data_IF_220830025846
#
_entry.id   IF_220830025846
#
_cell.length_a   1.000
_cell.length_b   1.000
_cell.length_c   1.000
_cell.angle_alpha   90.00
_cell.angle_beta   90.00
_cell.angle_gamma   90.00
#
_symmetry.space_group_name_H-M   'P 1'
#
loop_
_entity.id
_entity.type
_entity.pdbx_description
1 polymer ?
#
# COMPACT_ATOMS: atom_id res chain seq x y z
N UNK A 1 -4.45 27.83 3.21
CA UNK A 1 -3.14 27.23 2.95
C UNK A 1 -3.05 26.71 1.78
N UNK A 2 -1.63 26.34 1.34
CA UNK A 2 -1.49 25.26 0.10
C UNK A 2 -1.41 24.03 0.88
N UNK A 3 -2.05 22.75 0.03
CA UNK A 3 -2.09 21.41 0.30
C UNK A 3 -0.46 21.27 0.23
N UNK A 4 -0.53 20.11 1.04
CA UNK A 4 0.80 19.34 1.53
C UNK A 4 1.65 18.77 0.29
N UNK A 5 0.75 18.23 -0.69
CA UNK A 5 1.50 18.12 -2.31
C UNK A 5 1.22 19.00 -3.35
N UNK A 6 0.47 20.06 -3.05
CA UNK A 6 0.36 20.89 -4.23
C UNK A 6 1.53 21.65 -4.99
N UNK A 7 0.56 20.99 -6.48
CA UNK A 7 1.56 20.97 -7.93
C UNK A 7 2.45 20.05 -8.48
N UNK A 8 2.98 18.98 -7.27
CA UNK A 8 3.19 17.50 -7.44
C UNK A 8 2.45 16.63 -7.95
N UNK A 9 2.95 15.85 -8.88
CA UNK A 9 2.50 14.79 -9.40
C UNK A 9 2.57 13.25 -9.36
N UNK A 10 1.37 12.13 -8.98
CA UNK A 10 2.19 11.18 -8.26
C UNK A 10 1.35 9.97 -9.15
N UNK A 11 1.86 8.86 -9.08
CA UNK A 11 1.97 7.59 -9.75
C UNK A 11 1.12 7.04 -9.00
N UNK A 12 0.07 6.05 -8.54
CA UNK A 12 -0.83 5.08 -7.53
C UNK A 12 -0.54 4.16 -8.07
N UNK A 13 -0.15 3.12 -7.81
CA UNK A 13 -0.38 1.75 -8.16
C UNK A 13 -1.15 1.06 -7.86
N UNK A 14 -2.50 0.28 -8.28
CA UNK A 14 -3.24 -0.35 -7.39
C UNK A 14 -4.38 0.62 -7.00
N UNK A 15 -4.81 1.71 -7.56
CA UNK A 15 -5.88 2.95 -7.69
C UNK A 15 -6.94 2.58 -7.39
N UNK A 16 -7.43 1.59 -7.99
CA UNK A 16 -9.26 2.01 -8.48
C UNK A 16 -10.37 1.18 -6.95
N UNK A 17 -9.18 0.99 -5.97
CA UNK A 17 -10.01 0.15 -4.64
C UNK A 17 -9.19 0.38 -3.11
N UNK A 18 -10.20 0.51 -2.77
CA UNK A 18 -9.00 0.10 -1.03
C UNK A 18 -8.36 1.24 -1.02
N UNK A 19 -6.58 1.25 -0.42
CA UNK A 19 -5.61 2.17 0.20
C UNK A 19 -5.47 2.63 -0.71
N UNK A 20 -5.18 2.40 -2.09
CA UNK A 20 -4.88 2.75 -3.23
C UNK A 20 -5.84 4.05 -3.88
N UNK A 21 -7.14 4.08 -4.00
CA UNK A 21 -8.05 4.80 -3.79
C UNK A 21 -8.12 5.50 -2.78
N UNK A 22 -8.16 5.69 -1.72
CA UNK A 22 -8.05 6.39 -0.44
C UNK A 22 -6.35 7.60 -0.41
N UNK A 23 -5.58 7.16 -1.25
CA UNK A 23 -4.20 7.31 -1.20
C UNK A 23 -4.52 8.47 -2.73
N UNK A 24 -5.46 8.49 -3.81
CA UNK A 24 -5.40 9.16 -5.22
C UNK A 24 -6.37 10.18 -4.63
N UNK A 25 -7.90 9.94 -3.37
CA UNK A 25 -8.44 10.52 -2.85
C UNK A 25 -7.55 11.89 -2.08
N UNK A 26 -7.31 11.56 -1.53
CA UNK A 26 -6.31 12.11 -0.48
C UNK A 26 -5.17 13.34 -1.12
N UNK A 27 -4.20 12.82 -2.12
CA UNK A 27 -3.48 13.36 -2.63
C UNK A 27 -3.67 14.70 -3.52
N UNK A 28 -5.38 14.56 -4.30
CA UNK A 28 -6.27 15.36 -5.05
C UNK A 28 -6.58 16.36 -4.00
N UNK A 29 -6.89 16.37 -3.00
CA UNK A 29 -7.49 17.14 -1.32
C UNK A 29 -5.95 17.84 -1.32
N UNK A 30 -4.77 17.51 -1.01
CA UNK A 30 -3.42 17.72 -0.95
C UNK A 30 -3.16 18.56 -1.99
N UNK A 31 -3.88 18.85 -3.51
CA UNK A 31 -2.92 19.72 -4.56
C UNK A 31 -2.22 19.02 -5.19
N UNK A 32 -2.11 17.50 -5.58
CA UNK A 32 -1.71 16.94 -5.94
C UNK A 32 -2.25 16.58 -7.78
N UNK A 33 -1.81 16.44 -8.84
CA UNK A 33 -2.28 15.18 -9.61
C UNK A 33 -1.69 14.29 -9.78
N UNK A 34 -2.60 12.61 -10.17
CA UNK A 34 -2.42 12.02 -9.55
C UNK A 34 -2.66 11.02 -11.07
N UNK A 35 -1.87 10.13 -11.23
CA UNK A 35 -2.01 8.88 -12.14
C UNK A 35 -2.58 7.82 -11.65
N UNK A 36 -3.28 7.65 -11.98
CA UNK A 36 -4.27 5.92 -11.41
C UNK A 36 -3.58 4.59 -12.24
N UNK A 37 -2.86 3.57 -11.54
CA UNK A 37 -2.51 2.63 -12.23
C UNK A 37 -3.88 1.29 -11.52
N UNK A 38 -4.04 0.37 -12.74
CA UNK A 38 -4.25 -0.93 -12.55
C UNK A 38 -4.59 -1.39 -13.41
N UNK A 39 -5.09 -2.66 -13.24
CA UNK A 39 -5.29 -3.60 -14.53
C UNK A 39 -6.98 -3.72 -15.21
N UNK A 40 -7.94 -3.57 -14.08
CA UNK A 40 -9.10 -3.40 -13.98
C UNK A 40 -9.55 -1.75 -14.46
N UNK A 41 -9.94 -1.31 -16.16
CA UNK A 41 -10.43 -0.33 -15.98
C UNK A 41 -11.59 0.59 -15.64
N UNK A 42 -12.58 -0.05 -15.12
CA UNK A 42 -14.04 0.41 -14.16
C UNK A 42 -13.42 1.04 -13.56
N UNK A 43 -12.91 0.51 -12.20
CA UNK A 43 -12.97 0.87 -10.83
C UNK A 43 -11.92 2.31 -11.23
N UNK A 44 -10.91 2.20 -11.88
CA UNK A 44 -9.77 2.94 -12.28
C UNK A 44 -10.76 4.39 -13.27
N UNK A 45 -11.38 4.31 -13.79
CA UNK A 45 -12.29 5.54 -14.40
C UNK A 45 -12.95 6.03 -13.28
N UNK A 46 -13.82 4.82 -12.29
CA UNK A 46 -15.02 5.90 -11.29
C UNK A 46 -13.95 6.86 -10.48
N UNK A 47 -12.82 6.22 -10.00
CA UNK A 47 -12.15 7.26 -9.24
C UNK A 47 -11.81 8.06 -9.86
N UNK A 48 -11.01 7.96 -10.64
CA UNK A 48 -10.17 9.47 -11.79
C UNK A 48 -12.07 10.05 -12.09
N UNK A 49 -12.54 9.78 -12.69
CA UNK A 49 -14.52 10.86 -12.59
C UNK A 49 -14.49 10.91 -11.16
N UNK A 50 -14.09 10.55 -10.42
CA UNK A 50 -14.80 11.15 -9.24
C UNK A 50 -14.10 12.72 -8.54
N UNK A 51 -12.18 12.65 -9.24
CA UNK A 51 -11.28 13.19 -8.50
C UNK A 51 -10.98 14.34 -10.02
N UNK A 52 -11.89 14.24 -10.67
CA UNK A 52 -11.48 15.51 -11.71
C UNK A 52 -10.57 15.27 -12.86
N UNK A 53 -10.05 16.55 -13.55
CA UNK A 53 -8.82 16.82 -14.39
C UNK A 53 -7.94 16.47 -13.53
N UNK A 54 -7.63 16.19 -12.23
CA UNK A 54 -6.21 16.08 -11.54
C UNK A 54 -6.00 14.46 -11.22
N UNK A 55 -6.54 14.03 -11.61
CA UNK A 55 -6.74 12.64 -12.16
C UNK A 55 -6.88 12.15 -13.43
N UNK A 56 -5.61 10.79 -13.83
CA UNK A 56 -5.84 10.45 -14.45
C UNK A 56 -5.82 8.61 -14.91
N UNK A 57 -6.60 8.12 -15.20
CA UNK A 57 -6.60 6.64 -15.31
C UNK A 57 -6.28 5.79 -16.24
N UNK A 58 -4.94 5.18 -15.86
CA UNK A 58 -4.32 4.10 -17.26
C UNK A 58 -3.87 3.17 -16.79
N UNK A 59 -5.28 2.28 -17.62
CA UNK A 59 -5.37 0.50 -17.40
C UNK A 59 -3.69 0.46 -17.74
N UNK A 60 -2.96 -0.69 -16.73
CA UNK A 60 -1.67 -1.11 -16.76
C UNK A 60 -1.58 -2.25 -15.71
N UNK A 61 -0.44 -3.35 -16.17
CA UNK A 61 -0.24 -3.96 -15.33
C UNK A 61 1.25 -3.53 -14.20
N UNK A 62 1.06 -3.22 -13.61
CA UNK A 62 2.16 -2.90 -12.94
C UNK A 62 3.60 -3.87 -12.54
N UNK A 63 3.50 -4.63 -13.03
CA UNK A 63 4.70 -5.74 -13.00
C UNK A 63 4.88 -5.79 -14.62
N UNK A 64 4.25 -4.89 -15.71
CA UNK A 64 4.82 -5.02 -17.09
C UNK A 64 5.41 -3.72 -17.32
N UNK A 65 7.18 -4.26 -17.72
CA UNK A 65 8.04 -2.97 -17.82
C UNK A 65 7.46 -2.17 -19.30
N UNK A 66 7.16 -2.54 -20.18
CA UNK A 66 6.69 -1.78 -21.34
C UNK A 66 5.12 -1.12 -20.62
N UNK A 67 4.49 -1.73 -19.62
CA UNK A 67 3.35 -0.74 -19.59
C UNK A 67 3.93 -0.13 -18.38
N UNK A 68 4.63 0.11 -17.30
CA UNK A 68 5.20 1.18 -16.96
C UNK A 68 5.96 2.39 -17.53
N UNK A 69 6.37 1.93 -18.48
CA UNK A 69 7.07 2.91 -19.58
C UNK A 69 6.11 3.82 -19.94
N UNK A 70 5.38 3.06 -20.77
CA UNK A 70 3.99 3.70 -21.20
C UNK A 70 3.48 5.12 -20.28
N UNK A 71 3.06 4.32 -19.17
CA UNK A 71 2.85 5.20 -17.64
C UNK A 71 3.56 6.49 -17.41
N UNK A 72 5.05 6.24 -17.17
CA UNK A 72 5.96 7.17 -17.12
C UNK A 72 5.87 8.37 -18.15
N UNK A 73 5.81 7.54 -19.28
CA UNK A 73 5.80 8.85 -20.53
C UNK A 73 4.65 9.73 -19.90
N UNK A 74 3.63 8.72 -20.59
CA UNK A 74 2.11 9.83 -20.45
C UNK A 74 2.12 10.60 -19.15
N UNK A 75 2.47 10.47 -17.60
CA UNK A 75 2.43 11.10 -16.63
C UNK A 75 3.34 12.42 -17.12
N UNK A 76 4.66 12.60 -17.50
CA UNK A 76 5.18 13.14 -18.06
C UNK A 76 4.70 13.99 -19.26
N UNK A 77 4.09 13.88 -20.20
CA UNK A 77 3.59 14.44 -21.40
C UNK A 77 2.29 14.88 -20.54
N UNK A 78 1.60 14.69 -19.50
CA UNK A 78 0.47 15.14 -19.19
C UNK A 78 0.36 16.28 -18.28
N UNK A 79 1.11 15.74 -17.27
CA UNK A 79 1.33 16.67 -16.10
C UNK A 79 2.67 16.82 -15.43
N UNK A 80 3.71 16.95 -16.99
CA UNK A 80 5.20 17.21 -16.45
C UNK A 80 6.15 16.51 -15.88
N UNK A 81 5.82 15.39 -15.18
CA UNK A 81 6.96 14.76 -14.56
C UNK A 81 6.42 13.47 -13.69
N UNK A 82 6.80 12.91 -12.44
CA UNK A 82 6.65 12.23 -11.51
C UNK A 82 7.19 12.70 -10.18
N UNK A 83 6.40 13.26 -9.16
CA UNK A 83 7.45 13.56 -7.89
C UNK A 83 7.23 12.29 -7.20
N UNK A 84 5.96 11.74 -6.81
CA UNK A 84 6.00 10.86 -5.93
C UNK A 84 5.17 9.08 -7.09
N UNK A 85 6.00 8.37 -6.46
CA UNK A 85 5.45 7.04 -6.72
C UNK A 85 5.04 6.71 -5.39
N UNK A 86 3.46 5.68 -5.45
CA UNK A 86 2.87 5.29 -4.19
C UNK A 86 2.96 3.60 -4.84
N UNK A 87 3.31 2.30 -4.66
CA UNK A 87 4.10 1.14 -5.05
C UNK A 87 3.10 0.03 -4.37
N UNK A 88 1.69 0.69 -4.15
CA UNK A 88 0.38 -0.35 -3.52
C UNK A 88 -0.25 -1.42 -4.02
N UNK A 89 0.22 -1.94 -5.33
CA UNK A 89 -0.38 -2.77 -6.28
C UNK A 89 0.49 -3.88 -5.10
N UNK A 90 -0.88 -5.03 -5.31
CA UNK A 90 -0.63 -6.02 -4.23
C UNK A 90 -1.39 -7.37 -4.76
N UNK A 91 -1.64 -8.33 -3.97
CA UNK A 91 -2.60 -9.50 -4.25
C UNK A 91 -1.94 -10.63 -3.16
N UNK A 92 -2.44 -11.57 -3.21
CA UNK A 92 -2.09 -12.70 -1.91
C UNK A 92 -1.66 -13.62 -2.31
N UNK A 93 -1.29 -14.48 -1.18
CA UNK A 93 0.11 -15.57 -1.43
C UNK A 93 -0.71 -16.54 -0.22
N UNK A 94 -1.63 -17.30 -0.79
CA UNK A 94 -1.97 -18.44 0.49
C UNK A 94 -1.22 -19.79 0.18
N UNK A 95 -0.70 -20.47 1.00
CA UNK A 95 -0.07 -22.20 1.43
C UNK A 95 0.66 -22.15 2.67
N UNK A 96 1.36 -23.04 2.62
CA UNK A 96 2.40 -23.28 3.44
C UNK A 96 3.54 -23.40 2.55
N UNK A 97 4.96 -23.71 3.24
CA UNK A 97 6.13 -24.07 2.28
C UNK A 97 6.33 -25.62 2.05
N UNK A 98 5.16 -26.59 2.91
CA UNK A 98 5.16 -27.56 2.17
C UNK A 98 4.40 -28.07 1.16
N UNK A 99 3.41 -26.78 0.90
CA UNK A 99 2.03 -27.65 -0.43
C UNK A 99 1.79 -25.95 -1.34
N UNK A 100 2.46 -24.90 -1.09
CA UNK A 100 2.61 -23.86 -1.88
C UNK A 100 2.95 -24.57 -2.96
N UNK A 101 1.94 -24.07 -4.36
CA UNK A 101 2.56 -24.61 -5.56
C UNK A 101 3.70 -24.01 -6.39
N UNK A 102 4.04 -24.10 -7.10
CA UNK A 102 5.43 -23.20 -7.60
C UNK A 102 4.72 -22.11 -8.78
N UNK A 103 3.85 -22.23 -9.67
CA UNK A 103 3.11 -21.08 -10.06
C UNK A 103 2.44 -19.99 -9.06
N UNK A 104 1.97 -20.39 -7.87
CA UNK A 104 1.57 -19.39 -6.96
C UNK A 104 2.01 -18.81 -6.03
N UNK A 105 3.47 -19.05 -6.11
CA UNK A 105 4.56 -18.33 -5.64
C UNK A 105 5.08 -17.66 -6.25
N UNK A 106 5.13 -17.94 -7.33
CA UNK A 106 5.26 -16.67 -8.45
C UNK A 106 4.55 -15.79 -8.58
N UNK A 107 3.68 -16.42 -8.85
CA UNK A 107 2.64 -15.00 -8.61
C UNK A 107 2.62 -14.23 -7.71
N UNK A 108 2.93 -14.69 -6.50
CA UNK A 108 2.64 -14.04 -5.08
C UNK A 108 3.72 -12.81 -4.76
N UNK A 109 4.91 -13.39 -5.79
CA UNK A 109 5.93 -12.88 -6.14
C UNK A 109 6.32 -11.42 -7.08
N UNK A 110 5.23 -11.97 -8.06
CA UNK A 110 4.90 -11.02 -9.15
C UNK A 110 4.17 -9.93 -8.74
N UNK A 111 2.87 -10.31 -8.23
CA UNK A 111 2.05 -9.44 -7.47
C UNK A 111 1.94 -8.62 -6.86
N UNK A 112 3.09 -8.63 -6.00
CA UNK A 112 3.43 -7.65 -4.60
C UNK A 112 5.05 -7.88 -5.46
N UNK A 113 6.19 -8.39 -5.61
CA UNK A 113 7.85 -7.35 -5.36
C UNK A 113 7.89 -6.68 -6.68
N UNK A 114 8.02 -7.36 -7.89
CA UNK A 114 7.86 -7.31 -9.13
C UNK A 114 7.12 -6.01 -9.80
N UNK A 115 5.30 -5.74 -9.08
CA UNK A 115 4.87 -4.37 -9.04
C UNK A 115 5.45 -3.04 -8.60
N UNK A 116 6.26 -3.43 -7.46
CA UNK A 116 6.95 -2.12 -6.76
C UNK A 116 7.93 -1.43 -7.56
N UNK A 117 8.78 -3.14 -8.02
CA UNK A 117 9.98 -2.90 -8.57
C UNK A 117 10.10 -1.94 -9.67
N UNK A 118 9.20 -2.79 -10.39
CA UNK A 118 9.65 -2.50 -11.97
C UNK A 118 8.73 -1.05 -12.29
N UNK A 119 7.48 -0.80 -11.31
CA UNK A 119 6.76 0.47 -11.36
C UNK A 119 7.76 1.65 -10.74
N UNK A 120 8.85 1.37 -9.30
CA UNK A 120 10.16 2.23 -9.63
C UNK A 120 11.04 2.18 -10.43
N UNK A 121 11.37 1.17 -11.08
CA UNK A 121 11.91 1.47 -12.25
C UNK A 121 12.07 2.08 -13.35
N UNK A 122 10.87 2.23 -13.78
CA UNK A 122 10.34 3.24 -14.64
C UNK A 122 10.18 4.66 -14.21
N UNK A 123 9.71 4.56 -13.22
CA UNK A 123 9.62 6.06 -12.85
C UNK A 123 11.14 7.12 -11.83
N UNK A 124 11.72 6.38 -11.82
CA UNK A 124 13.07 6.85 -11.00
C UNK A 124 13.90 7.49 -11.81
N UNK A 125 13.80 7.78 -13.27
CA UNK A 125 14.72 8.84 -13.93
C UNK A 125 13.82 10.52 -13.52
N UNK A 126 12.63 10.30 -13.22
CA UNK A 126 11.87 11.53 -13.08
C UNK A 126 11.70 11.68 -11.79
N UNK A 127 11.56 10.67 -10.87
CA UNK A 127 11.96 10.96 -9.62
C UNK A 127 13.00 11.62 -9.06
N UNK A 128 14.47 10.68 -9.74
CA UNK A 128 15.38 11.43 -9.29
C UNK A 128 15.67 13.17 -9.77
N UNK A 129 15.57 12.97 -10.72
CA UNK A 129 15.63 14.73 -11.65
C UNK A 129 14.56 15.81 -10.87
N UNK A 130 13.45 15.36 -10.04
CA UNK A 130 12.75 15.93 -9.43
C UNK A 130 12.85 15.99 -7.87
N UNK A 131 13.70 15.26 -7.31
CA UNK A 131 14.22 15.13 -5.70
C UNK A 131 12.94 14.26 -5.12
N UNK A 132 12.32 13.78 -5.62
CA UNK A 132 10.41 12.90 -5.75
C UNK A 132 10.79 11.90 -4.15
N UNK A 133 9.97 11.10 -3.62
CA UNK A 133 9.70 10.23 -3.07
C UNK A 133 8.90 8.73 -3.62
N UNK A 134 9.13 7.77 -2.58
CA UNK A 134 8.37 6.89 -3.09
C UNK A 134 7.83 6.55 -1.84
N UNK A 135 6.44 5.56 -1.82
CA UNK A 135 6.03 5.15 -0.80
C UNK A 135 5.77 3.51 -1.19
N UNK A 136 6.33 2.60 0.03
CA UNK A 136 5.55 1.32 -0.52
C UNK A 136 4.88 0.99 0.25
N UNK A 137 3.75 0.57 0.04
CA UNK A 137 2.66 -0.02 0.75
C UNK A 137 2.89 -1.66 1.15
N UNK A 138 3.60 -1.76 1.91
CA UNK A 138 3.64 -3.77 2.28
C UNK A 138 2.50 -4.11 3.29
N UNK A 139 2.91 -4.30 4.69
CA UNK A 139 2.32 -4.88 5.43
C UNK A 139 2.62 -5.01 6.70
N UNK A 140 1.80 -5.45 7.92
CA UNK A 140 2.08 -5.63 9.08
C UNK A 140 2.83 -7.34 8.81
N UNK A 141 2.28 -8.00 7.76
CA UNK A 141 3.00 -9.29 7.35
C UNK A 141 3.71 -9.05 7.06
N UNK A 142 4.82 -7.73 6.47
CA UNK A 142 6.21 -7.90 6.93
C UNK A 142 6.71 -7.25 7.26
N UNK A 143 5.92 -7.62 8.75
CA UNK A 143 7.00 -8.03 10.01
C UNK A 143 6.71 -8.56 10.80
N UNK A 144 5.68 -9.69 10.83
CA UNK A 144 5.37 -10.74 11.40
C UNK A 144 5.04 -11.99 10.36
N UNK A 145 4.25 -12.94 10.77
CA UNK A 145 3.92 -14.16 10.13
C UNK A 145 2.62 -14.14 10.34
N UNK A 146 2.07 -14.89 9.15
CA UNK A 146 0.39 -15.41 9.92
C UNK A 146 0.48 -16.87 8.87
N UNK A 147 -0.42 -17.48 9.52
CA UNK A 147 -0.50 -18.72 8.88
C UNK A 147 -0.96 -19.16 7.30
N UNK A 148 -0.61 -19.96 6.87
CA UNK A 148 -0.61 -20.61 5.33
C UNK A 148 -0.88 -19.38 4.72
N UNK A 149 0.24 -18.76 4.51
CA UNK A 149 0.68 -17.21 3.94
C UNK A 149 1.90 -17.21 3.76
N UNK A 150 2.71 -18.15 3.36
CA UNK A 150 3.95 -18.08 2.74
C UNK A 150 4.43 -17.32 1.78
N UNK A 151 3.75 -17.29 0.68
CA UNK A 151 3.95 -16.52 -0.19
C UNK A 151 3.88 -14.88 -0.27
N UNK A 152 2.53 -14.56 0.47
CA UNK A 152 2.30 -12.85 1.04
C UNK A 152 3.73 -12.75 2.21
N UNK A 153 3.68 -13.37 3.32
CA UNK A 153 4.71 -12.53 4.25
C UNK A 153 5.77 -12.97 3.58
N UNK A 154 6.06 -13.98 2.82
CA UNK A 154 7.63 -13.47 2.27
C UNK A 154 7.72 -11.98 1.24
N UNK A 155 6.76 -12.16 0.27
CA UNK A 155 7.05 -11.18 -0.60
C UNK A 155 6.53 -9.67 -0.08
N UNK A 156 5.83 -9.75 1.33
CA UNK A 156 5.70 -8.05 2.06
C UNK A 156 6.69 -7.85 2.52
N UNK A 157 7.91 -8.99 2.83
CA UNK A 157 9.17 -8.71 3.87
C UNK A 157 10.36 -7.97 2.74
N UNK A 158 10.06 -8.60 1.42
CA UNK A 158 10.81 -8.49 0.25
C UNK A 158 10.39 -6.78 0.02
N UNK A 159 8.95 -6.70 0.50
CA UNK A 159 8.97 -5.06 0.17
C UNK A 159 9.93 -3.96 0.78
N UNK A 160 9.81 -4.39 1.88
CA UNK A 160 11.10 -3.49 3.03
C UNK A 160 12.21 -3.84 2.51
N UNK A 161 12.81 -5.14 2.20
CA UNK A 161 14.22 -4.78 1.68
C UNK A 161 14.74 -3.92 0.36
N UNK A 162 13.41 -4.51 0.25
CA UNK A 162 13.49 -3.81 -1.44
C UNK A 162 13.66 -1.59 -1.14
N UNK A 163 12.58 -1.66 -0.40
CA UNK A 163 12.47 -0.30 -0.04
C UNK A 163 13.44 0.69 0.33
N UNK A 164 14.75 -0.22 1.73
CA UNK A 164 15.73 0.16 2.09
C UNK A 164 16.71 0.12 1.21
N UNK A 165 16.84 -0.58 0.40
CA UNK A 165 18.00 -0.68 -1.01
C UNK A 165 18.17 0.75 -1.75
N UNK A 166 16.44 0.74 -2.06
CA UNK A 166 15.74 2.12 -3.15
C UNK A 166 16.80 3.45 -1.93
N UNK A 167 16.39 3.27 -0.88
CA UNK A 167 16.64 4.38 -0.17
C UNK A 167 18.40 4.50 0.08
N UNK A 168 18.69 3.52 0.32
CA UNK A 168 20.52 3.96 0.21
C UNK A 168 21.07 4.26 -1.21
N UNK A 169 20.57 3.57 -2.34
CA UNK A 169 20.76 3.71 -3.71
C UNK A 169 20.84 5.04 -3.87
N UNK A 170 19.43 5.68 -3.60
CA UNK A 170 19.04 6.52 -4.28
C UNK A 170 19.16 8.39 -3.39
N UNK A 171 18.88 7.86 -2.14
CA UNK A 171 19.26 9.08 -0.92
C UNK A 171 20.23 10.40 -1.37
N UNK A 172 21.27 9.51 -2.06
CA UNK A 172 22.67 10.50 -2.40
C UNK A 172 22.07 11.38 -3.36
N UNK A 173 20.98 10.68 -4.34
CA UNK A 173 20.39 12.03 -5.34
C UNK A 173 19.16 12.47 -5.03
N UNK A 174 18.65 12.81 -4.10
CA UNK A 174 17.35 13.57 -3.73
C UNK A 174 16.06 13.16 -3.30
N UNK A 175 16.08 10.86 -3.68
CA UNK A 175 14.94 10.41 -3.63
C UNK A 175 14.92 9.90 -2.36
N UNK A 176 13.91 10.24 -1.72
CA UNK A 176 13.59 9.47 -0.79
C UNK A 176 12.51 8.38 -0.85
N UNK A 177 12.50 7.51 0.57
CA UNK A 177 12.19 5.76 0.10
C UNK A 177 11.60 5.28 1.20
N UNK A 178 10.08 5.46 1.73
CA UNK A 178 9.71 4.66 2.66
C UNK A 178 8.73 3.27 2.47
N UNK A 179 8.49 2.80 3.93
CA UNK A 179 7.36 1.89 3.83
C UNK A 179 6.41 2.19 4.36
N UNK A 180 5.07 1.33 4.45
CA UNK A 180 3.93 1.98 4.98
C UNK A 180 3.86 0.03 5.89
N UNK A 181 3.40 0.41 6.52
CA UNK A 181 2.82 -1.31 7.05
C UNK A 181 1.43 -1.45 7.77
N UNK A 182 0.46 -1.43 6.73
CA UNK A 182 -0.88 -1.59 7.26
C UNK A 182 -1.28 -2.77 8.19
N UNK A 183 -2.35 -2.72 8.94
CA UNK A 183 -2.56 -3.74 9.53
C UNK A 183 -4.11 -4.18 9.01
N UNK A 184 -4.97 -4.99 9.69
CA UNK A 184 -6.27 -4.93 9.10
C UNK A 184 -7.23 -3.47 8.68
N UNK A 185 -7.14 -3.18 7.50
CA UNK A 185 -7.94 -2.25 6.81
C UNK A 185 -9.05 -2.33 6.17
N UNK A 186 -9.85 -2.17 6.15
CA UNK A 186 -11.53 -2.09 5.61
C UNK A 186 -11.79 -2.00 3.88
N UNK A 187 -11.22 -2.94 3.27
CA UNK A 187 -11.01 -2.42 1.92
C UNK A 187 -12.06 -3.93 1.52
N UNK A 188 -12.14 -3.74 -0.02
CA UNK A 188 -12.65 -5.22 -0.97
C UNK A 188 -11.90 -6.49 -0.57
N UNK A 189 -10.25 -6.56 -0.70
CA UNK A 189 -9.77 -7.75 -0.30
C UNK A 189 -9.67 -8.01 1.06
N UNK A 190 -9.74 -7.26 2.33
CA UNK A 190 -9.76 -7.84 3.67
C UNK A 190 -11.27 -7.92 3.91
N UNK A 191 -12.83 -7.64 3.56
CA UNK A 191 -14.15 -7.74 3.26
C UNK A 191 -14.10 -9.36 2.71
N UNK A 192 -13.25 -9.83 1.97
CA UNK A 192 -13.69 -11.10 1.12
C UNK A 192 -13.08 -12.25 2.34
N UNK A 193 -11.83 -11.58 2.92
CA UNK A 193 -11.24 -12.68 3.97
C UNK A 193 -12.30 -12.60 5.20
N UNK A 194 -12.51 -11.42 5.62
CA UNK A 194 -13.60 -11.74 6.55
C UNK A 194 -14.65 -12.18 6.44
N UNK A 195 -15.26 -11.95 5.45
CA UNK A 195 -16.67 -13.05 5.10
C UNK A 195 -15.81 -14.16 5.48
N UNK A 196 -15.24 -14.94 4.34
CA UNK A 196 -14.45 -16.36 5.11
C UNK A 196 -14.39 -16.43 6.01
N UNK A 197 -13.66 -15.50 7.09
CA UNK A 197 -13.75 -15.73 8.44
C UNK A 197 -15.03 -16.07 9.40
N UNK A 198 -16.13 -15.44 9.08
CA UNK A 198 -16.92 -15.23 9.29
C UNK A 198 -18.17 -16.36 9.10
N UNK A 199 -17.74 -17.24 8.14
CA UNK A 199 -18.04 -18.68 7.43
C UNK A 199 -17.36 -19.84 8.58
N UNK A 200 -16.00 -19.53 8.95
CA UNK A 200 -15.03 -20.90 9.08
C UNK A 200 -15.54 -20.74 10.59
N UNK A 201 -15.79 -19.41 11.25
CA UNK A 201 -16.24 -19.43 12.69
C UNK A 201 -17.96 -19.26 13.25
N UNK A 202 -18.71 -19.34 12.03
CA UNK A 202 -19.79 -19.55 12.23
C UNK A 202 -20.37 -18.25 13.11
N UNK A 203 -19.92 -16.79 12.59
CA UNK A 203 -20.12 -15.66 13.22
C UNK A 203 -21.60 -15.14 12.18
N UNK A 204 -22.09 -14.03 13.09
CA UNK A 204 -23.63 -13.95 12.68
C UNK A 204 -22.70 -13.27 11.06
N UNK A 205 -21.63 -12.01 10.96
CA UNK A 205 -21.10 -11.20 10.21
C UNK A 205 -19.89 -11.24 9.79
N UNK A 206 -19.72 -9.96 8.90
CA UNK A 206 -18.51 -9.57 8.67
C UNK A 206 -18.04 -8.35 9.74
N UNK A 207 -19.33 -7.54 10.48
CA UNK A 207 -18.56 -6.80 11.42
C UNK A 207 -17.89 -7.88 12.86
N UNK A 208 -18.71 -8.82 13.22
CA UNK A 208 -18.08 -9.86 14.17
C UNK A 208 -16.68 -10.27 13.54
N UNK A 209 -16.61 -10.49 12.32
CA UNK A 209 -15.06 -11.25 12.24
C UNK A 209 -13.73 -10.11 12.37
N UNK A 210 -14.58 -9.06 11.51
CA UNK A 210 -13.59 -7.95 12.28
C UNK A 210 -13.21 -7.34 13.67
N UNK A 211 -14.22 -7.66 14.35
CA UNK A 211 -13.88 -7.52 15.82
C UNK A 211 -13.03 -8.31 16.32
N UNK A 212 -13.50 -10.00 16.36
CA UNK A 212 -13.01 -10.90 16.13
C UNK A 212 -11.17 -10.56 16.10
N UNK A 213 -10.93 -10.51 14.64
CA UNK A 213 -9.78 -10.02 14.32
C UNK A 213 -8.60 -9.28 14.85
N UNK A 214 -9.67 -8.21 15.59
CA UNK A 214 -8.82 -6.93 15.77
C UNK A 214 -8.79 -7.06 17.30
N UNK A 215 -9.35 -8.41 17.84
CA UNK A 215 -9.82 -8.28 19.83
C UNK A 215 -8.65 -8.04 20.65
N UNK A 216 -7.15 -8.16 20.05
CA UNK A 216 -6.11 -7.98 20.80
C UNK A 216 -5.54 -6.72 19.80
N UNK A 217 -5.86 -5.80 19.34
CA UNK A 217 -5.03 -4.78 18.58
C UNK A 217 -5.57 -3.82 19.72
N UNK A 218 -5.25 -2.57 20.39
CA UNK A 218 -4.96 -1.80 21.29
C UNK A 218 -5.93 -0.79 20.71
N UNK A 219 -5.76 -0.48 19.43
CA UNK A 219 -7.86 0.10 18.76
C UNK A 219 -8.27 -0.71 19.05
N UNK A 220 -8.55 -1.59 18.89
CA UNK A 220 -9.56 -2.57 18.82
C UNK A 220 -10.84 -2.55 17.86
N UNK A 221 -10.14 -2.10 16.98
CA UNK A 221 -10.80 -2.01 14.98
C UNK A 221 -9.84 -1.86 13.93
N UNK A 222 -10.24 -2.40 12.77
CA UNK A 222 -9.52 -2.16 11.44
C UNK A 222 -9.01 -0.76 11.60
N UNK A 223 -8.02 -0.56 10.84
CA UNK A 223 -7.82 0.90 10.10
C UNK A 223 -8.67 1.07 9.31
N UNK A 224 -9.27 2.47 8.97
CA UNK A 224 -10.01 3.18 7.52
C UNK A 224 -8.67 3.55 6.48
N UNK A 225 -9.09 2.75 5.38
CA UNK A 225 -8.44 2.98 3.51
C UNK A 225 -8.07 5.01 4.22
N UNK A 226 -8.11 5.69 4.31
CA UNK A 226 -8.12 7.10 4.99
C UNK A 226 -6.61 7.58 5.54
N UNK A 227 -6.64 6.84 6.75
CA UNK A 227 -5.95 6.99 7.77
C UNK A 227 -4.59 5.93 7.69
N UNK A 228 -4.24 5.38 6.49
CA UNK A 228 -3.58 4.57 6.03
C UNK A 228 -2.99 5.53 4.91
N UNK A 229 -3.89 6.92 3.55
CA UNK A 229 -3.60 7.41 3.12
C UNK A 229 -2.99 8.75 3.41
N UNK A 230 -3.38 9.09 5.13
CA UNK A 230 -2.96 10.60 5.93
C UNK A 230 -1.37 10.03 5.91
N UNK A 231 -0.99 9.29 6.43
CA UNK A 231 0.48 8.52 6.46
C UNK A 231 1.27 8.20 5.55
N UNK A 232 0.78 7.91 4.14
CA UNK A 232 1.24 8.17 2.86
C UNK A 232 1.38 9.18 1.85
N UNK A 233 0.87 10.60 2.53
CA UNK A 233 0.92 11.48 2.23
C UNK A 233 1.45 12.60 2.94
N UNK A 234 1.68 12.15 4.56
CA UNK A 234 2.60 12.91 5.12
C UNK A 234 4.45 12.13 4.77
N UNK A 235 4.81 10.75 4.40
CA UNK A 235 6.07 10.58 3.71
C UNK A 235 5.98 10.94 2.76
N UNK A 236 5.22 10.82 1.62
CA UNK A 236 5.31 11.43 0.42
C UNK A 236 5.43 13.15 -0.13
N UNK A 237 5.46 13.84 1.06
CA UNK A 237 5.56 15.43 0.98
C UNK A 237 6.64 15.67 1.63
N UNK A 238 7.09 16.90 1.63
CA UNK A 238 8.35 17.58 1.79
C UNK A 238 8.11 17.98 3.54
N UNK A 239 6.98 17.72 4.54
CA UNK A 239 7.27 17.66 5.81
C UNK A 239 7.68 16.00 6.27
N UNK A 240 8.23 14.99 5.93
CA UNK A 240 8.97 13.87 5.99
C UNK A 240 10.58 14.23 4.87
N UNK A 241 10.75 15.18 5.23
CA UNK A 241 12.14 14.94 4.29
C UNK A 241 13.57 14.87 4.83
N UNK A 242 13.31 14.50 6.28
CA UNK A 242 14.53 13.88 6.89
C UNK A 242 14.27 12.37 7.22
N UNK A 243 12.92 11.87 6.58
CA UNK A 243 12.53 10.38 6.77
C UNK A 243 12.95 9.79 5.21
N UNK A 244 13.70 8.79 5.41
CA UNK A 244 13.79 7.50 4.10
C UNK A 244 14.49 6.78 5.17
N UNK A 245 14.13 5.66 4.26
CA UNK A 245 14.43 3.90 4.46
C UNK A 245 13.37 3.55 5.74
N UNK A 246 12.82 4.34 6.12
CA UNK A 246 11.64 3.90 7.62
C UNK A 246 11.23 2.83 7.30
N UNK A 247 10.31 2.48 8.29
CA UNK A 247 8.65 1.12 7.82
C UNK A 247 7.94 1.78 9.39
N UNK A 248 6.82 2.20 8.82
CA UNK A 248 6.28 2.75 9.50
C UNK A 248 4.97 1.64 9.40
N UNK A 249 4.16 0.90 10.75
CA UNK A 249 3.21 0.64 10.82
C UNK A 249 1.70 1.68 11.16
N UNK A 250 0.78 1.44 10.76
CA UNK A 250 -0.43 1.80 10.70
C UNK A 250 -1.85 0.87 10.64
N UNK A 251 -1.31 0.37 11.97
CA UNK A 251 -1.78 -1.13 12.63
C UNK A 251 -2.97 -1.13 14.05
N UNK A 252 -3.32 0.06 14.11
CA UNK A 252 -3.54 0.13 15.51
C UNK A 252 -3.14 -0.21 16.61
N UNK A 253 -1.82 -0.33 16.46
CA UNK A 253 -0.94 -1.09 17.34
C UNK A 253 -0.64 -2.44 17.59
N UNK A 254 -1.21 -3.69 16.42
CA UNK A 254 -1.11 -4.97 16.50
C UNK A 254 0.48 -5.58 16.43
N UNK A 255 1.24 -4.47 15.88
CA UNK A 255 2.80 -4.86 16.12
C UNK A 255 3.25 -4.68 17.58
N UNK A 256 2.56 -3.71 17.92
CA UNK A 256 3.34 -3.52 19.73
C UNK A 256 2.30 -4.21 20.74
N UNK A 257 2.34 -5.05 20.70
CA UNK A 257 1.44 -6.26 21.69
C UNK A 257 2.77 -7.00 21.69
N UNK A 258 2.55 -7.52 23.18
CA UNK A 258 3.67 -8.69 23.29
C UNK A 258 2.33 -10.04 23.64
N UNK A 259 2.24 -10.77 22.33
CA UNK A 259 1.11 -11.64 22.66
C UNK A 259 1.61 -12.58 24.29
N UNK A 260 2.49 -13.36 24.67
CA UNK A 260 2.32 -13.40 25.82
C UNK A 260 1.70 -12.73 26.92
N UNK A 261 2.03 -11.72 27.10
CA UNK A 261 1.28 -10.26 27.77
C UNK A 261 0.00 -10.32 27.86
N UNK A 262 -0.32 -10.75 26.74
CA UNK A 262 -2.00 -10.42 27.10
C UNK A 262 -2.79 -11.60 28.04
N UNK A 263 -1.78 -12.33 28.73
CA UNK A 263 -2.91 -13.55 29.47
C UNK A 263 -3.17 -12.62 30.79
N UNK A 264 -2.23 -11.60 31.24
CA UNK A 264 -2.30 -10.29 31.73
C UNK A 264 -3.51 -8.91 31.42
N UNK A 265 -4.27 -9.31 30.60
CA UNK A 265 -5.45 -8.29 30.05
C UNK A 265 -6.04 -9.12 30.90
N UNK A 266 -6.79 -7.85 32.12
CA UNK A 266 -8.20 -7.46 32.60
C UNK A 266 -9.51 -8.04 31.41
N UNK A 267 -10.68 -8.44 32.18
CA UNK A 267 -11.90 -8.60 31.49
C UNK A 267 -12.31 -7.07 30.57
N UNK A 268 -12.19 -7.42 29.42
CA UNK A 268 -12.79 -5.68 28.31
C UNK A 268 -13.21 -4.66 29.10
N UNK A 269 -12.95 -4.03 30.28
CA UNK A 269 -13.72 -2.59 30.22
C UNK A 269 -14.97 -2.63 29.69
N UNK A 270 -15.73 -2.80 30.01
CA UNK A 270 -17.09 -3.09 29.13
C UNK A 270 -17.67 -1.50 28.64
N UNK A 271 -17.62 -1.40 27.72
CA UNK A 271 -18.53 -0.52 26.94
C UNK A 271 -19.60 0.03 27.25
#
# INVERSE_FOLDING_TARGET
MAGWLNGQVAVVTGAGTGIGAAVAERFVAEGARVVLVGRRPEPLRAVAAALGERALALPADAAAAADMARVATTASERFGGIDVLVANAGGHGAGTAADIADDAWAQAMRANVSTALVSARACLPQLIARRGSVVVVSSIAGLAAAPESVGYVTAKHGLIGLARSMARDFGARGVRVNTVCPGWVRTPMADEEMDALAGLRGLPDRAAAYALATAQVPLRRPAEPGEVAAVVAFLASGHASAVTGAVVPVDGGATAVDLPTTAFDGPAAGT
#
